data_IF_132097173245
#
_entry.id   IF_132097173245
#
_cell.length_a   1.000
_cell.length_b   1.000
_cell.length_c   1.000
_cell.angle_alpha   90.00
_cell.angle_beta   90.00
_cell.angle_gamma   90.00
#
_symmetry.space_group_name_H-M   'P 1'
#
loop_
_entity.id
_entity.type
_entity.pdbx_description
1 polymer ?
#
# COMPACT_ATOMS: atom_id res chain seq x y z
N UNK A 1 14.63 6.02 4.18
CA UNK A 1 15.67 4.39 3.88
C UNK A 1 16.96 4.97 3.57
N UNK A 2 16.88 5.96 2.74
CA UNK A 2 18.44 6.81 2.39
C UNK A 2 19.49 6.74 3.77
N UNK A 3 18.96 7.67 4.80
CA UNK A 3 19.48 7.51 5.96
C UNK A 3 19.88 6.46 6.89
N UNK A 4 19.13 5.64 6.71
CA UNK A 4 19.64 4.04 7.61
C UNK A 4 20.69 3.49 6.43
N UNK A 5 20.76 2.96 5.43
CA UNK A 5 21.57 3.05 4.52
C UNK A 5 23.02 3.50 4.43
N UNK A 6 22.66 4.98 5.14
CA UNK A 6 24.05 5.41 5.18
C UNK A 6 24.60 5.15 7.07
N UNK A 7 23.46 5.33 7.80
CA UNK A 7 24.04 4.52 8.98
C UNK A 7 24.70 2.79 8.93
N UNK A 8 24.04 2.38 8.35
CA UNK A 8 24.43 0.69 7.65
C UNK A 8 26.12 1.14 7.44
N UNK A 9 26.37 1.99 6.49
CA UNK A 9 28.00 1.69 5.76
C UNK A 9 28.80 2.37 6.46
N UNK A 10 28.49 3.24 7.68
CA UNK A 10 29.16 4.06 8.56
C UNK A 10 29.56 2.66 9.66
N UNK A 11 28.63 1.31 9.96
CA UNK A 11 28.46 0.57 10.60
C UNK A 11 28.67 0.99 12.09
N UNK A 12 27.11 1.93 12.10
CA UNK A 12 26.42 2.09 13.48
C UNK A 12 25.17 1.26 14.03
N UNK A 13 24.55 0.68 12.69
CA UNK A 13 23.69 -0.35 12.64
C UNK A 13 24.01 -1.43 12.38
N UNK A 14 23.82 -2.42 12.54
CA UNK A 14 23.78 -3.72 12.02
C UNK A 14 23.28 -4.29 10.89
N UNK A 15 21.80 -4.07 10.70
CA UNK A 15 20.66 -4.33 10.28
C UNK A 15 19.52 -3.25 10.12
N UNK A 16 18.74 -3.13 8.58
CA UNK A 16 17.49 -2.54 8.51
C UNK A 16 16.52 -3.46 8.19
N UNK A 17 15.37 -3.90 9.10
CA UNK A 17 14.22 -3.92 8.54
C UNK A 17 12.95 -3.21 7.33
N UNK A 18 12.76 -3.59 6.61
CA UNK A 18 11.65 -2.41 6.34
C UNK A 18 11.06 -3.86 5.34
N UNK A 19 9.69 -2.86 4.63
CA UNK A 19 8.43 -4.23 3.85
C UNK A 19 9.32 -4.10 2.86
N UNK A 20 9.33 -5.14 2.11
CA UNK A 20 10.13 -5.89 0.81
C UNK A 20 9.61 -4.31 -0.70
N UNK A 21 8.16 -4.49 -0.32
CA UNK A 21 7.62 -3.48 -1.44
C UNK A 21 8.40 -2.17 -1.28
N UNK A 22 8.77 -2.02 -0.31
CA UNK A 22 9.54 -0.07 0.04
C UNK A 22 11.27 -0.12 -0.41
N UNK A 23 11.37 -1.57 -0.85
CA UNK A 23 13.42 -1.82 -1.55
C UNK A 23 12.80 -1.40 -2.58
N UNK A 24 14.13 -0.66 -3.02
CA UNK A 24 14.31 -0.27 -4.69
C UNK A 24 15.08 -1.80 -5.08
N UNK A 25 14.80 -1.88 -6.23
CA UNK A 25 15.18 -2.83 -7.19
C UNK A 25 16.78 -2.82 -7.30
N UNK A 26 17.49 -1.53 -7.41
CA UNK A 26 18.71 -1.54 -7.51
C UNK A 26 19.71 -1.14 -5.94
N UNK A 27 20.16 -1.87 -5.59
CA UNK A 27 20.42 -1.76 -4.12
C UNK A 27 21.30 -0.47 -3.87
N UNK A 28 22.07 0.28 -2.96
CA UNK A 28 22.57 0.57 -2.54
C UNK A 28 24.22 0.16 -3.09
N UNK A 29 25.23 0.65 -3.10
CA UNK A 29 26.50 -0.10 -3.53
C UNK A 29 27.08 -0.56 -1.92
N UNK A 30 27.33 -1.83 -1.50
CA UNK A 30 27.67 -1.55 -0.20
C UNK A 30 26.71 -2.16 0.76
N UNK A 31 25.62 -2.36 0.40
CA UNK A 31 24.01 -2.51 1.19
C UNK A 31 24.08 -4.15 0.22
N UNK A 32 23.49 -5.23 1.20
CA UNK A 32 23.17 -6.23 0.08
C UNK A 32 21.62 -6.08 1.11
N UNK A 33 20.66 -7.40 0.17
CA UNK A 33 19.51 -7.70 0.89
C UNK A 33 19.77 -8.87 1.34
N UNK A 34 20.15 -9.49 2.91
CA UNK A 34 20.33 -10.12 3.98
C UNK A 34 19.24 -11.68 3.90
N UNK A 35 18.12 -10.78 4.23
CA UNK A 35 17.37 -12.11 4.32
C UNK A 35 15.98 -11.36 4.04
N UNK A 36 15.08 -12.79 3.76
CA UNK A 36 13.84 -12.30 3.14
C UNK A 36 12.77 -13.31 3.95
N UNK A 37 12.19 -12.54 5.22
CA UNK A 37 11.11 -13.43 6.30
C UNK A 37 9.75 -13.67 5.78
N UNK A 38 9.25 -14.83 5.90
CA UNK A 38 7.97 -15.44 5.53
C UNK A 38 6.70 -14.63 5.73
N UNK A 39 6.51 -14.84 4.11
CA UNK A 39 5.49 -13.89 3.51
C UNK A 39 4.13 -13.78 4.83
N UNK A 40 3.48 -12.80 5.11
CA UNK A 40 2.17 -12.95 5.23
C UNK A 40 0.93 -12.85 4.13
N UNK A 41 -0.20 -12.70 4.20
CA UNK A 41 -1.00 -12.89 3.38
C UNK A 41 -0.83 -11.41 2.43
N UNK A 42 -0.55 -11.74 0.94
CA UNK A 42 0.13 -10.36 0.43
C UNK A 42 -0.97 -9.96 -0.53
N UNK A 43 -2.44 -10.08 -0.13
CA UNK A 43 -3.75 -9.72 -0.70
C UNK A 43 -3.88 -8.56 -0.07
N UNK A 44 -4.47 -7.54 -1.35
CA UNK A 44 -4.92 -6.21 -0.55
C UNK A 44 -6.56 -6.60 -0.22
N UNK A 45 -6.58 -5.66 1.00
CA UNK A 45 -7.39 -5.59 1.76
C UNK A 45 -8.93 -4.74 1.26
N UNK A 46 -10.20 -4.99 1.23
CA UNK A 46 -11.02 -3.84 1.10
C UNK A 46 -11.40 -3.66 2.61
N UNK A 47 -11.73 -2.49 2.70
CA UNK A 47 -12.61 -1.76 3.98
C UNK A 47 -13.38 -0.73 4.25
N UNK A 48 -14.73 -1.79 4.59
CA UNK A 48 -15.86 -1.22 4.49
C UNK A 48 -16.50 -0.38 5.35
N UNK A 49 -16.78 0.73 5.57
CA UNK A 49 -17.75 1.45 6.29
C UNK A 49 -19.05 0.45 6.98
N UNK A 50 -19.05 -0.12 8.47
CA UNK A 50 -20.53 -1.06 8.60
C UNK A 50 -21.97 -0.90 8.06
N UNK A 51 -22.49 0.36 7.86
CA UNK A 51 -23.58 0.66 7.67
C UNK A 51 -23.76 0.82 5.58
N UNK A 52 -22.93 -0.01 4.84
CA UNK A 52 -22.87 0.04 3.40
C UNK A 52 -23.64 -1.41 3.26
N UNK A 53 -24.91 -1.33 2.25
CA UNK A 53 -25.32 -2.21 1.98
C UNK A 53 -24.80 -3.56 0.96
N UNK A 54 -23.90 -3.58 0.65
CA UNK A 54 -22.76 -4.19 0.20
C UNK A 54 -21.70 -4.37 0.61
N UNK A 55 -20.58 -6.05 1.21
CA UNK A 55 -20.11 -6.09 1.17
C UNK A 55 -19.11 -6.58 0.74
N UNK A 56 -19.26 -6.32 -0.45
CA UNK A 56 -18.12 -6.82 -1.84
C UNK A 56 -18.29 -5.91 -2.84
N UNK A 57 -17.18 -5.30 -3.38
CA UNK A 57 -17.13 -4.22 -4.35
C UNK A 57 -17.60 -4.55 -5.64
N UNK A 58 -18.16 -5.40 -6.26
CA UNK A 58 -19.48 -5.97 -6.80
C UNK A 58 -20.46 -5.15 -6.82
N UNK A 59 -20.83 -5.31 -5.74
CA UNK A 59 -22.16 -4.31 -4.96
C UNK A 59 -22.48 -3.25 -4.61
N UNK A 60 -21.13 -2.30 -4.61
CA UNK A 60 -21.00 -1.19 -4.02
C UNK A 60 -21.96 -0.65 -5.26
N UNK A 61 -22.60 0.61 -4.48
CA UNK A 61 -23.30 1.82 -5.59
C UNK A 61 -22.60 2.37 -6.77
N UNK A 62 -22.99 2.50 -7.76
CA UNK A 62 -22.49 3.51 -9.00
C UNK A 62 -22.28 5.33 -8.29
N UNK A 63 -21.01 5.64 -8.31
CA UNK A 63 -20.58 6.81 -7.96
C UNK A 63 -19.94 6.59 -6.19
N UNK A 64 -19.74 5.78 -5.71
CA UNK A 64 -19.15 6.01 -4.30
C UNK A 64 -18.00 5.76 -4.45
N UNK A 65 -17.37 7.01 -3.84
CA UNK A 65 -15.89 7.07 -3.76
C UNK A 65 -15.43 6.29 -2.69
N UNK A 66 -14.18 5.63 -3.80
CA UNK A 66 -13.19 5.06 -2.49
C UNK A 66 -11.70 5.39 -2.33
N UNK A 67 -10.82 5.48 -1.25
CA UNK A 67 -9.99 6.02 -0.96
C UNK A 67 -8.97 5.30 -1.45
N UNK A 68 -7.81 5.86 -2.25
CA UNK A 68 -6.46 5.31 -2.70
C UNK A 68 -5.52 5.98 -2.17
N UNK A 69 -4.32 5.19 -1.91
CA UNK A 69 -3.11 5.70 -1.99
C UNK A 69 -1.85 5.50 -2.85
N UNK A 70 -2.68 3.85 -3.87
CA UNK A 70 -1.37 3.30 -4.82
C UNK A 70 -1.89 3.50 -6.13
N UNK A 71 -1.20 3.87 -7.07
CA UNK A 71 -1.23 4.09 -8.46
C UNK A 71 -2.12 2.60 -8.92
N UNK A 72 -1.46 1.38 -8.71
CA UNK A 72 -1.24 0.01 -9.08
C UNK A 72 -2.71 -0.25 -8.86
N UNK A 73 -3.25 -0.13 -7.40
CA UNK A 73 -4.42 -0.20 -7.11
C UNK A 73 -5.47 0.09 -7.95
N UNK A 74 -5.59 1.57 -8.26
CA UNK A 74 -6.19 2.19 -8.92
C UNK A 74 -6.78 2.23 -9.98
N UNK A 75 -5.36 1.09 -11.29
CA UNK A 75 -5.35 0.80 -12.63
C UNK A 75 -5.84 -0.22 -12.00
N UNK A 76 -5.88 -1.13 -11.43
CA UNK A 76 -6.60 -2.61 -11.76
C UNK A 76 -7.92 -2.27 -11.16
N UNK A 77 -8.75 -1.66 -10.07
CA UNK A 77 -9.83 -1.19 -9.63
C UNK A 77 -10.77 -0.78 -10.84
N UNK A 78 -10.41 0.63 -11.68
CA UNK A 78 -10.87 0.86 -12.58
C UNK A 78 -11.27 0.20 -13.65
N UNK A 79 -10.40 -1.20 -13.91
CA UNK A 79 -10.93 -1.82 -14.65
C UNK A 79 -11.91 -2.65 -14.69
N UNK A 80 -11.87 -3.19 -13.38
CA UNK A 80 -12.76 -4.35 -12.54
C UNK A 80 -14.11 -3.51 -12.65
N UNK A 81 -13.95 -2.54 -11.68
CA UNK A 81 -14.94 -1.87 -11.58
C UNK A 81 -15.10 -0.24 -12.03
N UNK A 82 -15.13 0.40 -13.17
CA UNK A 82 -16.03 1.12 -13.99
C UNK A 82 -16.65 2.33 -13.31
N UNK A 83 -17.95 1.92 -12.46
CA UNK A 83 -18.54 2.60 -12.07
C UNK A 83 -18.60 3.13 -10.40
N UNK A 84 -17.22 3.05 -10.16
CA UNK A 84 -16.25 3.38 -8.62
C UNK A 84 -15.78 4.90 -9.30
N UNK A 85 -16.01 5.89 -8.03
CA UNK A 85 -14.63 7.33 -8.15
C UNK A 85 -13.84 6.65 -7.00
N UNK A 86 -12.64 7.40 -7.92
CA UNK A 86 -11.43 7.39 -6.41
C UNK A 86 -10.87 8.24 -6.35
N UNK A 87 -10.29 8.54 -5.26
CA UNK A 87 -9.84 10.04 -4.69
C UNK A 87 -8.57 9.59 -3.73
N UNK A 88 -7.55 10.41 -4.15
CA UNK A 88 -6.20 10.25 -3.50
C UNK A 88 -6.62 10.65 -1.76
N UNK A 89 -5.89 9.64 -1.02
CA UNK A 89 -5.78 10.04 0.53
C UNK A 89 -4.55 9.98 1.06
N UNK A 90 -4.55 10.69 2.07
CA UNK A 90 -3.08 10.95 2.66
C UNK A 90 -2.60 10.08 3.28
N UNK A 91 -1.30 9.18 3.45
CA UNK A 91 -1.18 7.84 4.00
C UNK A 91 -1.09 8.26 5.71
N UNK A 92 -2.09 7.36 5.89
CA UNK A 92 -2.23 7.62 7.95
C UNK A 92 -3.29 6.47 8.28
N UNK A 93 -3.69 5.99 7.99
CA UNK A 93 -5.39 5.87 7.92
C UNK A 93 -6.24 6.70 7.80
N UNK A 94 -6.95 7.10 7.16
CA UNK A 94 -8.11 7.34 6.95
C UNK A 94 -9.47 7.57 6.17
N UNK A 95 -10.20 6.82 6.26
CA UNK A 95 -11.48 6.45 5.62
C UNK A 95 -12.53 7.42 5.37
N UNK A 96 -12.00 8.21 4.47
CA UNK A 96 -13.63 9.40 3.98
C UNK A 96 -14.57 9.08 3.60
N UNK A 97 -15.79 8.85 3.93
CA UNK A 97 -17.32 8.76 3.61
C UNK A 97 -17.23 9.77 2.85
N UNK A 98 -17.80 10.76 2.16
CA UNK A 98 -18.71 11.67 1.88
C UNK A 98 -20.35 10.98 2.24
N UNK A 99 -20.84 12.24 3.07
CA UNK A 99 -22.63 12.40 3.15
C UNK A 99 -23.41 12.20 2.15
#
# INVERSE_FOLDING_TARGET
TKELEFQLLKCRIDLIVQPLKDIPTTQTKGCNLGTILKMVDPKDALVLISNLPSKSLSGLTKGLLVGKSSLCRVAQLRRRCPQLEFQDILSGLSVFTAS
#
